data_IF_671282057255
#
_entry.id   IF_671282057255
#
_cell.length_a   1.000
_cell.length_b   1.000
_cell.length_c   1.000
_cell.angle_alpha   90.00
_cell.angle_beta   90.00
_cell.angle_gamma   90.00
#
_symmetry.space_group_name_H-M   'P 1'
#
loop_
_entity.id
_entity.type
_entity.pdbx_description
1 polymer ?
#
# COMPACT_ATOMS: atom_id res chain seq x y z
N UNK A 1 13.34 -1.47 -12.21
CA UNK A 1 12.89 0.08 -12.22
C UNK A 1 12.15 0.74 -12.25
N UNK A 2 11.67 1.67 -12.02
CA UNK A 2 10.76 2.97 -12.52
C UNK A 2 11.31 3.52 -13.50
N UNK A 3 10.85 3.64 -15.16
CA UNK A 3 11.06 4.70 -16.12
C UNK A 3 10.94 6.04 -15.50
N UNK A 4 12.56 6.72 -15.98
CA UNK A 4 12.71 8.08 -15.17
C UNK A 4 11.62 9.09 -15.53
N UNK A 5 10.97 9.13 -16.69
CA UNK A 5 9.60 10.37 -17.35
C UNK A 5 8.07 9.77 -16.18
N UNK A 6 8.18 8.16 -16.32
CA UNK A 6 7.22 7.61 -15.38
C UNK A 6 7.46 7.99 -13.70
N UNK A 7 8.47 8.01 -13.31
CA UNK A 7 8.71 8.92 -11.96
C UNK A 7 8.46 10.04 -11.69
N UNK A 8 8.97 10.94 -12.60
CA UNK A 8 8.79 12.82 -12.42
C UNK A 8 7.75 12.54 -12.74
N UNK A 9 6.88 12.05 -13.27
CA UNK A 9 5.41 12.24 -13.46
C UNK A 9 4.61 11.79 -11.85
N UNK A 10 5.07 10.90 -11.25
CA UNK A 10 4.44 10.24 -9.81
C UNK A 10 4.94 11.20 -8.78
N UNK A 11 5.85 12.12 -8.91
CA UNK A 11 7.14 12.70 -7.82
C UNK A 11 5.84 13.97 -7.94
N UNK A 12 5.62 14.62 -9.47
CA UNK A 12 4.78 16.24 -10.09
C UNK A 12 3.70 16.04 -9.44
N UNK A 13 2.89 14.85 -9.86
CA UNK A 13 1.33 14.47 -8.91
C UNK A 13 1.60 14.52 -7.80
N UNK A 14 2.29 13.83 -6.85
CA UNK A 14 2.49 13.38 -5.25
C UNK A 14 2.67 14.88 -4.92
N UNK A 15 3.61 15.70 -5.49
CA UNK A 15 4.33 17.02 -4.43
C UNK A 15 3.07 17.78 -4.91
N UNK A 16 2.12 17.81 -6.36
CA UNK A 16 1.63 19.10 -6.31
C UNK A 16 0.03 18.80 -5.55
N UNK A 17 -0.30 17.35 -5.02
CA UNK A 17 -1.44 17.41 -4.23
C UNK A 17 -1.61 16.96 -2.86
N UNK A 18 -0.16 16.72 -2.43
CA UNK A 18 -0.14 16.34 -0.90
C UNK A 18 1.25 17.45 -0.43
N UNK A 19 1.98 17.93 -0.76
CA UNK A 19 2.36 19.07 -0.86
C UNK A 19 4.18 18.16 -0.01
N UNK A 20 4.46 17.04 -0.98
CA UNK A 20 5.58 15.63 -0.21
C UNK A 20 6.71 16.37 -1.07
N UNK A 21 7.88 16.19 -0.57
CA UNK A 21 9.11 16.04 -1.38
C UNK A 21 9.88 14.92 -1.32
N UNK A 22 10.27 15.07 -1.91
CA UNK A 22 11.54 13.62 -2.43
C UNK A 22 12.83 13.02 -1.91
N UNK A 23 12.84 14.77 -1.00
CA UNK A 23 14.60 14.31 -0.47
C UNK A 23 14.95 13.23 0.66
N UNK A 24 13.63 12.77 1.38
CA UNK A 24 13.72 11.54 2.23
C UNK A 24 12.80 10.14 1.55
N UNK A 25 12.53 9.44 1.96
CA UNK A 25 12.42 8.28 1.26
C UNK A 25 10.70 8.12 1.47
N UNK A 26 9.75 8.27 0.47
CA UNK A 26 8.62 8.62 0.36
C UNK A 26 8.08 6.97 -0.05
N UNK A 27 7.05 6.65 0.63
CA UNK A 27 6.27 4.80 0.51
C UNK A 27 5.31 5.52 -0.91
N UNK A 28 5.19 4.91 -1.87
CA UNK A 28 4.10 5.65 -2.74
C UNK A 28 3.51 3.63 -2.93
N UNK A 29 1.99 3.83 -2.66
CA UNK A 29 1.36 2.98 -2.57
C UNK A 29 0.39 3.19 -4.37
N UNK A 30 0.54 2.50 -5.67
CA UNK A 30 -0.16 2.76 -6.48
C UNK A 30 -1.17 1.31 -6.94
N UNK A 31 -2.31 1.57 -6.55
CA UNK A 31 -3.64 0.67 -7.00
C UNK A 31 -3.99 0.40 -8.31
N UNK A 32 -4.25 -1.03 -8.51
CA UNK A 32 -4.80 -1.39 -10.02
C UNK A 32 -3.65 -1.33 -11.10
N UNK A 33 -1.99 -1.31 -10.68
CA UNK A 33 -1.30 -0.71 -11.63
C UNK A 33 0.16 -1.26 -11.48
N UNK A 34 0.80 -2.16 -12.36
CA UNK A 34 2.30 -3.05 -12.55
C UNK A 34 2.85 -2.16 -13.71
N UNK A 35 4.15 -2.32 -13.46
CA UNK A 35 5.22 -1.88 -14.11
C UNK A 35 5.54 -2.51 -15.41
N UNK A 36 5.42 -2.23 -16.59
CA UNK A 36 6.27 -3.28 -17.50
C UNK A 36 7.43 -2.99 -17.59
N UNK A 37 7.73 -3.98 -18.35
CA UNK A 37 9.67 -4.57 -18.85
C UNK A 37 10.19 -3.12 -18.75
N UNK A 38 9.66 -2.08 -19.26
CA UNK A 38 10.32 -0.66 -18.87
C UNK A 38 10.20 0.43 -18.23
N UNK A 39 9.45 -0.27 -16.67
CA UNK A 39 9.01 0.38 -16.08
C UNK A 39 8.12 1.81 -16.00
N UNK A 40 7.20 1.15 -16.80
CA UNK A 40 6.38 2.67 -17.08
C UNK A 40 4.97 1.21 -16.42
N UNK A 41 4.57 2.00 -15.80
CA UNK A 41 2.66 2.03 -14.81
C UNK A 41 1.84 1.41 -15.57
N UNK A 42 1.37 0.42 -16.00
CA UNK A 42 0.23 -0.21 -16.77
C UNK A 42 -1.43 -0.62 -15.76
N UNK A 43 -2.15 0.30 -16.08
CA UNK A 43 -3.29 -0.41 -15.37
C UNK A 43 -3.82 -1.59 -15.46
N UNK A 44 -4.44 -2.43 -14.27
CA UNK A 44 -4.95 -3.59 -14.86
C UNK A 44 -6.60 -3.71 -14.27
N UNK A 45 -7.59 -4.73 -14.15
CA UNK A 45 -8.61 -4.70 -13.50
C UNK A 45 -8.75 -4.58 -12.61
N UNK A 46 -7.41 -4.37 -11.30
CA UNK A 46 -7.88 -3.91 -10.60
C UNK A 46 -9.08 -4.75 -9.13
N UNK A 47 -8.72 -6.48 -9.70
CA UNK A 47 -9.17 -7.29 -9.21
C UNK A 47 -9.45 -7.57 -8.17
N UNK A 48 -9.89 -8.01 -7.12
CA UNK A 48 -9.59 -8.41 -5.73
C UNK A 48 -8.92 -9.71 -5.64
N UNK A 49 -7.99 -9.80 -4.64
CA UNK A 49 -7.61 -11.32 -4.13
C UNK A 49 -6.14 -11.21 -5.27
N UNK A 50 -5.73 -10.28 -5.79
CA UNK A 50 -4.87 -10.10 -6.80
C UNK A 50 -3.45 -9.50 -6.07
N UNK A 51 -2.62 -9.60 -6.49
CA UNK A 51 -1.17 -8.93 -6.56
C UNK A 51 -0.75 -8.01 -7.76
N UNK A 52 -1.72 -7.24 -7.94
CA UNK A 52 -1.81 -6.49 -8.71
C UNK A 52 -1.49 -4.42 -8.48
N UNK A 53 -1.13 -4.66 -7.66
CA UNK A 53 -0.38 -3.11 -7.01
C UNK A 53 0.66 -3.43 -7.11
N UNK A 54 1.17 -2.06 -6.97
CA UNK A 54 2.53 -1.59 -6.90
C UNK A 54 2.73 -0.58 -5.50
N UNK A 55 4.00 -1.12 -5.17
CA UNK A 55 4.41 -0.74 -3.93
C UNK A 55 6.01 0.10 -4.56
N UNK A 56 6.17 1.22 -4.43
CA UNK A 56 7.20 2.49 -4.93
C UNK A 56 8.47 3.04 -3.72
N UNK A 57 9.29 2.66 -3.24
CA UNK A 57 10.21 3.72 -2.40
C UNK A 57 10.70 4.67 -3.35
N UNK A 58 10.65 5.78 -3.15
CA UNK A 58 10.98 7.04 -4.10
C UNK A 58 11.94 7.80 -3.10
N UNK A 59 12.94 8.22 -3.54
CA UNK A 59 14.02 9.20 -2.88
C UNK A 59 14.76 9.97 -4.15
N UNK A 60 14.63 11.07 -4.10
CA UNK A 60 15.19 11.88 -5.35
C UNK A 60 15.13 11.16 -6.55
N UNK A 61 16.29 10.50 -7.44
CA UNK A 61 15.98 10.36 -8.41
C UNK A 61 15.78 8.32 -8.27
N UNK A 62 16.15 7.82 -7.15
CA UNK A 62 16.03 6.72 -6.53
C UNK A 62 14.80 5.91 -7.18
N UNK A 63 13.89 5.08 -7.69
CA UNK A 63 12.35 4.39 -7.47
C UNK A 63 12.89 2.99 -7.36
N UNK A 64 12.35 2.42 -6.63
CA UNK A 64 12.29 0.99 -6.46
C UNK A 64 10.89 0.41 -6.28
N UNK A 65 10.88 -0.17 -7.02
CA UNK A 65 9.24 -0.89 -7.24
C UNK A 65 9.33 -2.41 -7.16
N UNK A 66 8.17 -2.94 -6.09
CA UNK A 66 7.60 -3.64 -5.68
C UNK A 66 6.47 -4.31 -5.87
N UNK A 67 5.95 -5.48 -6.69
CA UNK A 67 4.88 -5.99 -6.49
C UNK A 67 4.10 -5.85 -5.27
N UNK A 68 2.61 -5.89 -5.15
CA UNK A 68 2.02 -5.89 -3.79
C UNK A 68 1.05 -5.97 -4.01
N UNK A 69 -0.29 -5.71 -2.93
CA UNK A 69 -1.38 -5.47 -2.42
C UNK A 69 -0.98 -4.26 -1.99
N UNK A 70 -2.29 -3.45 -2.16
CA UNK A 70 -2.65 -2.44 -0.90
C UNK A 70 -4.41 -2.73 -0.48
N UNK A 71 -4.70 -4.07 -0.80
CA UNK A 71 -5.96 -4.29 -0.59
C UNK A 71 -6.23 -5.27 -0.14
N UNK A 72 -7.51 -5.61 0.49
CA UNK A 72 -7.63 -7.31 1.68
C UNK A 72 -7.77 -8.59 0.81
N UNK A 73 -6.80 -9.89 0.70
CA UNK A 73 -7.61 -10.88 -0.04
C UNK A 73 -8.76 -11.51 0.69
N UNK A 74 -9.40 -12.36 -0.26
CA UNK A 74 -10.58 -13.56 -0.23
C UNK A 74 -10.54 -13.33 1.28
N UNK A 75 -9.81 -13.96 1.73
CA UNK A 75 -10.21 -14.91 3.13
C UNK A 75 -10.64 -13.47 3.90
N UNK A 76 -10.66 -12.34 4.01
CA UNK A 76 -10.87 -11.26 4.51
C UNK A 76 -12.16 -10.59 4.22
N UNK A 77 -12.04 -10.25 2.75
CA UNK A 77 -13.58 -10.19 2.32
C UNK A 77 -14.53 -10.90 2.59
N UNK A 78 -14.59 -11.98 2.37
CA UNK A 78 -15.67 -13.32 2.37
C UNK A 78 -16.01 -13.51 4.28
N UNK A 79 -14.93 -13.28 5.26
CA UNK A 79 -15.11 -12.65 7.02
C UNK A 79 -14.03 -12.04 6.93
N UNK A 80 -14.45 -10.58 7.34
CA UNK A 80 -13.95 -9.42 8.01
C UNK A 80 -13.88 -9.77 9.46
N UNK A 81 -12.20 -9.54 9.82
CA UNK A 81 -12.34 -8.97 11.39
C UNK A 81 -12.66 -8.12 11.88
N UNK A 82 -13.69 -6.98 11.05
CA UNK A 82 -14.56 -5.97 11.50
C UNK A 82 -15.79 -6.19 11.56
N UNK A 83 -16.76 -6.67 12.10
CA UNK A 83 -18.25 -6.44 12.05
C UNK A 83 -19.11 -5.65 10.90
N UNK A 84 -18.34 -4.61 11.31
CA UNK A 84 -18.54 -3.67 9.65
C UNK A 84 -18.06 -3.76 8.45
N UNK A 85 -17.43 -5.00 8.44
CA UNK A 85 -16.73 -4.70 7.03
C UNK A 85 -15.04 -4.84 7.13
N UNK A 86 -14.50 -5.18 5.99
CA UNK A 86 -13.29 -5.11 5.61
C UNK A 86 -12.81 -3.94 5.14
N UNK A 87 -11.68 -3.49 5.55
CA UNK A 87 -11.00 -1.85 5.24
C UNK A 87 -10.61 -2.26 4.31
N UNK A 88 -10.37 -1.03 3.43
CA UNK A 88 -9.52 -0.51 2.45
C UNK A 88 -8.81 0.87 2.36
N UNK A 89 -7.73 1.46 2.51
CA UNK A 89 -6.90 2.15 2.78
C UNK A 89 -7.53 3.08 1.20
N UNK A 90 -7.84 4.37 1.38
CA UNK A 90 -8.27 5.35 0.58
C UNK A 90 -6.87 6.11 0.25
N UNK A 91 -7.30 6.89 -0.92
CA UNK A 91 -6.22 7.62 -1.58
C UNK A 91 -6.02 8.73 -0.94
N UNK A 92 -4.53 8.99 -0.96
CA UNK A 92 -3.94 10.31 -0.28
C UNK A 92 -2.74 9.75 0.25
N UNK A 93 -2.18 10.65 1.30
CA UNK A 93 -1.41 11.02 2.64
C UNK A 93 -1.70 10.18 3.92
N UNK A 94 -1.03 9.54 4.05
CA UNK A 94 -0.44 8.92 5.16
C UNK A 94 0.49 8.67 5.64
N UNK A 95 1.10 8.53 7.45
CA UNK A 95 2.45 8.15 7.53
C UNK A 95 2.33 6.76 8.50
N UNK A 96 3.55 6.15 8.02
CA UNK A 96 4.30 5.27 8.62
C UNK A 96 5.44 4.98 9.27
N UNK A 97 5.73 3.90 10.49
CA UNK A 97 7.00 3.91 10.96
C UNK A 97 7.14 2.75 11.51
N UNK A 98 8.42 2.57 11.63
CA UNK A 98 9.09 1.36 12.92
C UNK A 98 7.63 0.47 13.37
N UNK A 99 7.52 -0.75 13.63
CA UNK A 99 6.71 -1.09 14.16
C UNK A 99 6.59 -3.06 14.00
N UNK A 100 5.64 -3.71 14.27
CA UNK A 100 5.29 -5.16 14.21
C UNK A 100 4.00 -5.47 13.76
N UNK A 101 4.21 -6.43 12.94
CA UNK A 101 3.06 -6.97 12.51
C UNK A 101 2.83 -8.48 12.80
N UNK A 102 2.76 -9.66 14.15
CA UNK A 102 2.21 -10.48 14.31
C UNK A 102 3.82 -11.26 14.78
N UNK A 103 4.48 -9.96 16.01
CA UNK A 103 5.72 -10.25 16.54
C UNK A 103 6.86 -10.02 15.29
N UNK A 104 6.95 -9.52 14.15
CA UNK A 104 7.44 -9.98 13.01
C UNK A 104 7.99 -8.35 12.71
N UNK A 105 9.09 -7.73 11.87
CA UNK A 105 9.16 -6.48 11.82
C UNK A 105 8.30 -5.82 10.71
N UNK A 106 7.73 -4.70 10.76
CA UNK A 106 6.39 -4.47 9.88
C UNK A 106 6.57 -3.08 10.28
N UNK A 107 5.59 -2.01 9.22
CA UNK A 107 5.73 -0.76 9.29
C UNK A 107 4.29 -0.47 10.10
N UNK A 108 3.84 0.00 11.10
CA UNK A 108 2.94 0.52 11.25
C UNK A 108 2.10 1.87 11.20
N UNK A 109 1.14 2.58 10.85
CA UNK A 109 0.53 3.73 10.72
C UNK A 109 0.80 4.22 12.11
N UNK A 110 0.91 5.68 11.80
CA UNK A 110 2.05 6.69 12.32
C UNK A 110 0.79 8.16 12.50
N UNK A 111 -0.26 8.01 11.49
CA UNK A 111 -1.39 8.73 11.56
C UNK A 111 -2.39 8.54 11.00
N UNK A 112 -3.59 9.04 11.50
CA UNK A 112 -5.08 8.86 11.11
C UNK A 112 -4.68 8.45 9.91
N UNK A 113 -5.77 7.17 9.83
CA UNK A 113 -5.83 6.59 8.59
C UNK A 113 -6.80 6.68 7.72
N UNK A 114 -7.48 7.08 7.22
CA UNK A 114 -9.02 7.07 6.16
C UNK A 114 -9.10 6.09 4.97
N UNK A 115 -10.08 5.90 4.72
CA UNK A 115 -10.60 4.80 3.53
C UNK A 115 -12.01 4.59 3.47
N UNK A 116 -12.07 2.90 3.32
CA UNK A 116 -13.64 2.38 3.20
C UNK A 116 -14.12 1.27 4.14
N UNK A 117 -14.66 0.81 4.40
CA UNK A 117 -14.97 -0.51 4.80
C UNK A 117 -16.43 -1.03 4.16
N UNK A 118 -15.93 -2.08 3.56
CA UNK A 118 -16.93 -2.86 2.72
C UNK A 118 -18.35 -3.55 3.60
N UNK A 119 -19.18 -2.45 3.56
CA UNK A 119 -20.08 -2.62 5.00
C UNK A 119 -21.57 -3.13 4.40
N UNK A 120 -21.56 -3.51 2.97
CA UNK A 120 -22.58 -4.72 2.59
C UNK A 120 -22.09 -6.05 2.63
N UNK A 121 -20.49 -6.08 2.29
CA UNK A 121 -19.60 -7.34 2.57
C UNK A 121 -20.03 -8.11 0.90
N UNK A 122 -19.81 -7.02 -0.37
CA UNK A 122 -20.25 -7.98 -1.74
C UNK A 122 -19.32 -7.74 -2.16
N UNK A 123 -17.72 -7.32 -1.91
CA UNK A 123 -17.05 -7.32 -2.01
C UNK A 123 -16.29 -6.79 -3.43
N UNK A 124 -17.31 -5.31 -3.23
CA UNK A 124 -17.23 -4.34 -4.58
C UNK A 124 -17.20 -3.13 -3.58
N UNK A 125 -15.52 -2.69 -4.06
CA UNK A 125 -15.66 -1.16 -3.53
C UNK A 125 -16.44 -0.14 -3.98
N UNK A 126 -16.86 0.64 -3.70
CA UNK A 126 -17.96 1.28 -4.49
C UNK A 126 -18.44 3.11 -3.50
N UNK A 127 -19.72 3.31 -4.02
CA UNK A 127 -19.94 4.50 -3.40
C UNK A 127 -21.11 4.00 -1.99
N UNK A 128 -21.46 2.82 -2.16
CA UNK A 128 -22.16 2.17 -1.24
C UNK A 128 -21.48 1.92 0.50
N UNK A 129 -19.89 1.69 -0.24
CA UNK A 129 -19.24 1.56 1.00
C UNK A 129 -18.77 3.02 2.02
N UNK A 130 -18.83 2.22 3.55
CA UNK A 130 -19.06 3.48 4.65
C UNK A 130 -17.28 4.26 4.75
N UNK A 131 -17.66 5.46 3.89
CA UNK A 131 -15.75 6.24 4.42
C UNK A 131 -15.80 6.04 6.19
N UNK A 132 -15.05 5.82 5.98
CA UNK A 132 -14.00 6.27 7.75
C UNK A 132 -12.85 6.97 7.52
N UNK A 133 -12.75 7.20 9.13
CA UNK A 133 -11.32 8.02 9.40
C UNK A 133 -11.18 6.95 10.46
N UNK A 134 -10.33 6.70 10.79
CA UNK A 134 -10.27 6.24 12.73
C UNK A 134 -8.99 6.94 13.45
N UNK A 135 -8.51 7.46 14.37
CA UNK A 135 -7.52 8.35 15.55
C UNK A 135 -6.36 7.27 15.40
N UNK A 136 -5.68 7.58 15.06
CA UNK A 136 -3.91 6.92 15.73
C UNK A 136 -3.62 7.41 17.31
N UNK A 137 -3.31 6.33 18.03
CA UNK A 137 -3.08 4.42 17.59
C UNK A 137 -4.34 4.30 17.82
N UNK A 138 -4.72 3.50 16.54
CA UNK A 138 -5.93 3.13 17.04
C UNK A 138 -6.64 1.13 15.89
N UNK A 139 -7.86 1.24 15.71
CA UNK A 139 -8.14 -0.11 15.49
C UNK A 139 -8.31 -0.75 14.47
N UNK A 140 -7.35 -0.22 13.58
CA UNK A 140 -7.56 -0.86 11.75
C UNK A 140 -6.45 -1.57 11.85
N UNK A 141 -5.55 -1.68 12.46
CA UNK A 141 -4.20 -2.46 12.60
C UNK A 141 -3.24 -2.50 11.10
N UNK A 142 -3.56 -1.50 10.44
CA UNK A 142 -3.16 -1.57 8.84
C UNK A 142 -1.43 -1.45 9.14
N UNK A 143 -0.82 -2.80 8.25
CA UNK A 143 0.76 -2.44 8.77
C UNK A 143 1.04 -2.59 7.10
N UNK A 144 2.44 -2.23 7.10
CA UNK A 144 2.97 -2.55 5.58
C UNK A 144 4.14 -3.69 5.62
N UNK A 145 3.97 -4.91 5.28
CA UNK A 145 4.29 -5.66 5.70
C UNK A 145 4.79 -7.46 4.60
N UNK A 146 5.61 -7.74 4.63
CA UNK A 146 6.09 -9.04 3.57
C UNK A 146 4.81 -9.76 4.09
N UNK A 147 4.76 -10.93 2.86
CA UNK A 147 3.52 -12.03 2.58
C UNK A 147 4.24 -13.17 3.86
N UNK A 148 2.87 -14.07 3.84
CA UNK A 148 3.56 -14.74 4.77
C UNK A 148 3.24 -16.24 3.47
N UNK A 149 2.46 -16.24 2.65
CA UNK A 149 2.36 -17.49 1.35
C UNK A 149 2.41 -16.99 0.18
N UNK A 150 2.55 -17.70 -0.46
CA UNK A 150 2.82 -17.30 -2.07
C UNK A 150 1.03 -17.81 -2.81
N UNK A 151 1.24 -16.99 -3.88
CA UNK A 151 -0.79 -17.56 -4.49
C UNK A 151 -1.14 -16.43 -4.94
N UNK A 152 -2.62 -16.44 -4.26
CA UNK A 152 -3.22 -15.24 -4.12
C UNK A 152 -3.19 -14.40 -2.97
N UNK A 153 -3.55 -13.49 -2.86
CA UNK A 153 -3.75 -12.33 -1.38
C UNK A 153 -3.83 -13.39 -0.42
N UNK A 154 -5.13 -13.91 -0.44
CA UNK A 154 -6.32 -14.43 0.19
C UNK A 154 -6.31 -13.84 1.71
N UNK A 155 -4.80 -14.61 2.10
CA UNK A 155 -4.89 -14.13 4.17
C UNK A 155 -4.31 -13.27 4.06
N UNK A 156 -2.80 -13.18 3.31
CA UNK A 156 -1.90 -12.21 3.82
C UNK A 156 -2.06 -10.88 3.67
N UNK A 157 -3.24 -10.44 3.58
CA UNK A 157 -3.98 -8.98 3.97
C UNK A 157 -4.96 -8.90 4.36
N UNK A 158 -5.39 -8.37 5.37
CA UNK A 158 -7.19 -7.70 5.58
C UNK A 158 -7.27 -6.46 5.47
N UNK A 159 -6.87 -5.78 4.72
CA UNK A 159 -6.09 -4.48 4.33
C UNK A 159 -4.82 -3.92 4.60
N UNK A 160 -4.08 -4.39 4.79
CA UNK A 160 -2.51 -4.11 5.13
C UNK A 160 -2.19 -4.07 3.75
N UNK A 161 -0.93 -3.01 3.56
CA UNK A 161 0.02 -3.06 2.43
C UNK A 161 1.03 -4.08 2.26
N UNK A 162 0.74 -4.82 1.33
CA UNK A 162 1.75 -5.96 1.40
C UNK A 162 2.84 -5.99 -0.19
N UNK A 163 3.69 -6.55 0.51
CA UNK A 163 4.54 -6.94 -0.53
C UNK A 163 4.83 -8.53 -0.96
N UNK A 164 4.87 -8.92 -2.48
CA UNK A 164 4.67 -10.01 -2.43
C UNK A 164 6.24 -10.83 -2.33
N UNK A 165 6.85 -10.56 -1.46
CA UNK A 165 7.89 -10.91 -0.91
C UNK A 165 8.04 -11.74 0.68
N UNK A 166 8.65 -12.73 0.60
CA UNK A 166 8.84 -13.38 2.40
C UNK A 166 9.50 -12.04 2.99
N UNK A 167 9.59 -12.41 4.14
CA UNK A 167 9.81 -11.71 5.42
C UNK A 167 11.59 -11.91 5.34
N UNK A 168 11.98 -12.89 4.61
CA UNK A 168 13.59 -13.35 4.99
C UNK A 168 14.04 -12.97 3.41
N UNK A 169 13.49 -12.67 2.91
CA UNK A 169 13.66 -12.57 1.00
C UNK A 169 15.09 -10.80 0.91
N UNK A 170 16.08 -11.33 0.46
CA UNK A 170 16.50 -9.73 0.15
C UNK A 170 15.79 -8.31 0.01
N UNK A 171 14.36 -8.62 -1.21
CA UNK A 171 13.64 -7.63 -1.29
C UNK A 171 13.12 -6.62 -0.12
N UNK A 172 12.70 -7.65 0.70
CA UNK A 172 12.05 -7.41 2.09
C UNK A 172 13.28 -6.78 3.02
N UNK A 173 14.13 -7.25 2.80
CA UNK A 173 14.96 -6.68 3.69
C UNK A 173 15.52 -5.41 3.03
N UNK A 174 16.09 -5.31 2.30
CA UNK A 174 16.13 -4.13 1.88
C UNK A 174 15.34 -2.90 1.89
N UNK A 175 13.38 -3.24 1.56
CA UNK A 175 12.64 -2.39 1.65
C UNK A 175 12.76 -2.20 3.10
N UNK A 176 12.73 -2.81 4.17
CA UNK A 176 12.68 -2.53 5.53
C UNK A 176 13.64 -1.97 5.90
N UNK A 177 15.01 -2.15 5.52
CA UNK A 177 16.67 -1.39 6.45
C UNK A 177 16.24 0.00 5.76
N UNK A 178 16.17 -0.20 4.59
CA UNK A 178 16.08 1.45 4.26
C UNK A 178 15.21 2.09 5.15
N UNK A 179 14.27 2.07 5.36
CA UNK A 179 12.61 2.81 6.14
C UNK A 179 12.83 2.41 7.74
N UNK A 180 13.59 1.24 8.02
CA UNK A 180 13.75 1.63 9.74
C UNK A 180 14.53 2.83 9.91
N UNK A 181 15.53 3.39 9.04
CA UNK A 181 16.07 4.22 9.86
C UNK A 181 15.72 5.66 10.01
N UNK A 182 14.35 5.40 9.93
CA UNK A 182 13.36 6.64 9.75
C UNK A 182 12.28 6.52 10.83
N UNK A 183 12.27 7.12 11.73
CA UNK A 183 10.75 7.14 12.59
C UNK A 183 9.90 7.22 12.31
N UNK A 184 9.31 8.02 11.62
CA UNK A 184 8.40 8.47 10.30
C UNK A 184 8.63 8.51 9.15
N UNK A 185 7.44 7.95 8.15
CA UNK A 185 7.82 8.48 6.63
C UNK A 185 6.55 8.48 5.97
N UNK A 186 6.28 9.39 4.96
CA UNK A 186 5.24 9.62 4.00
C UNK A 186 4.83 8.11 3.24
N UNK A 187 3.93 8.17 3.51
CA UNK A 187 3.38 6.58 2.27
C UNK A 187 2.06 7.43 1.72
N UNK A 188 1.81 7.36 0.28
CA UNK A 188 1.15 8.18 -0.63
C UNK A 188 0.28 6.86 -1.54
N UNK A 189 -1.16 6.66 -1.20
CA UNK A 189 -1.97 6.08 -1.97
C UNK A 189 -2.60 6.76 -3.14
N UNK A 190 -2.63 6.26 -4.03
CA UNK A 190 -3.01 6.85 -5.13
C UNK A 190 -3.75 5.29 -6.42
N UNK A 191 -4.32 6.11 -7.18
CA UNK A 191 -5.08 4.96 -8.45
C UNK A 191 -4.32 4.98 -9.22
N UNK A 192 -3.94 4.01 -10.29
CA UNK A 192 -3.05 4.06 -11.11
C UNK A 192 -3.52 5.00 -12.56
N UNK A 193 -4.98 5.14 -12.31
CA UNK A 193 -5.89 6.17 -13.51
C UNK A 193 -5.30 7.39 -13.02
N UNK A 194 -4.67 7.52 -12.34
CA UNK A 194 -4.38 9.15 -11.56
C UNK A 194 -2.85 9.75 -12.25
N UNK A 195 -1.60 8.62 -12.45
CA UNK A 195 -0.94 8.74 -12.73
C UNK A 195 -0.11 7.93 -14.30
N UNK A 196 -0.87 7.44 -14.87
CA UNK A 196 -0.92 6.73 -16.04
C UNK A 196 -1.58 7.72 -17.27
#
# INVERSE_FOLDING_TARGET
MIDPKQRERIKSFIANQYNVNFNEWVVVGIRGGLPNENGIIIQNSNANDEWNDTIIRIKNDTALAYQGTLDAGKKWIDAPMNPKGTFRIGEGLHYFGPGLHDNKPAFRAMSKLFGSRDSNKDGKWNSADLQVTEAYPGEFGVNIHAMYRDGKVYGNSAGCLVLKHFWNSTDWNEFKTSLYKLQKFPVVIVNAERIT
#
